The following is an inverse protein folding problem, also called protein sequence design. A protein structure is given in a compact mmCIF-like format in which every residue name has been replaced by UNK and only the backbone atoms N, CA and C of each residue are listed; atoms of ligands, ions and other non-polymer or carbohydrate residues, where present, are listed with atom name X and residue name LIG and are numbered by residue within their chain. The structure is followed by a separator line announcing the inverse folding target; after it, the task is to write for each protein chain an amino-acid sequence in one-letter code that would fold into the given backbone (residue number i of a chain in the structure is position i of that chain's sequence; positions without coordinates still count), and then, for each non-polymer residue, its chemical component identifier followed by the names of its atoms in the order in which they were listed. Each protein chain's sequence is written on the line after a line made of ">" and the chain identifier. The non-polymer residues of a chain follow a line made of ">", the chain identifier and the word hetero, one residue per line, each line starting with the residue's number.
data_IF_825051532684
#
_entry.id   IF_825051532684
#
_cell.length_a   1.000
_cell.length_b   1.000
_cell.length_c   1.000
_cell.angle_alpha   90.00
_cell.angle_beta   90.00
_cell.angle_gamma   90.00
#
_symmetry.space_group_name_H-M   'P 1'
#
loop_
_entity.id
_entity.type
_entity.pdbx_description
1 polymer ?
#
# COMPACT_ATOMS: atom_id res chain seq x y z
N UNK A 1 17.10 6.43 -3.64
CA UNK A 1 15.80 6.26 -3.90
C UNK A 1 15.09 6.17 -5.61
N UNK A 2 14.53 5.28 -5.39
CA UNK A 2 13.56 4.92 -6.62
C UNK A 2 12.49 5.10 -6.69
N UNK A 3 11.45 5.53 -7.76
CA UNK A 3 10.00 5.03 -7.87
C UNK A 3 9.60 3.85 -8.81
N UNK A 4 9.15 2.71 -8.60
CA UNK A 4 8.66 1.83 -9.31
C UNK A 4 7.28 1.42 -8.88
N UNK A 5 6.23 0.41 -9.87
CA UNK A 5 5.48 -0.48 -9.74
C UNK A 5 5.87 -1.67 -8.86
N UNK A 6 4.82 -1.97 -8.13
CA UNK A 6 5.18 -3.17 -7.49
C UNK A 6 4.97 -4.58 -8.28
N UNK A 7 5.58 -5.38 -7.43
CA UNK A 7 5.45 -7.39 -8.37
C UNK A 7 5.41 -7.61 -6.96
N UNK A 8 4.65 -9.30 -7.34
CA UNK A 8 4.63 -9.72 -6.39
C UNK A 8 5.39 -10.39 -6.00
N UNK A 9 6.58 -10.00 -5.42
CA UNK A 9 7.98 -10.19 -4.99
C UNK A 9 7.75 -9.10 -3.57
N UNK A 10 6.87 -8.00 -3.65
CA UNK A 10 7.25 -6.73 -2.66
C UNK A 10 5.72 -7.66 -1.75
N UNK A 11 5.10 -8.55 -2.01
CA UNK A 11 3.77 -8.85 -0.91
C UNK A 11 4.28 -8.89 0.00
N UNK A 12 5.24 -9.44 0.54
CA UNK A 12 5.41 -9.56 2.28
C UNK A 12 5.76 -8.30 2.81
N UNK A 13 6.55 -7.45 1.63
CA UNK A 13 7.17 -6.12 2.23
C UNK A 13 5.54 -5.21 2.58
N UNK A 14 4.92 -5.65 1.53
CA UNK A 14 3.72 -4.20 1.44
C UNK A 14 2.67 -4.79 2.87
N UNK A 15 2.00 -6.64 2.62
CA UNK A 15 1.29 -6.51 3.85
C UNK A 15 2.11 -6.59 5.01
N UNK A 16 3.40 -6.23 5.51
CA UNK A 16 4.02 -6.08 7.15
C UNK A 16 3.14 -4.55 7.07
N UNK A 17 4.07 -3.29 6.14
CA UNK A 17 3.77 -2.26 5.95
C UNK A 17 2.13 -2.22 6.35
N UNK A 18 1.41 -2.72 5.62
CA UNK A 18 0.17 -2.57 6.24
C UNK A 18 -0.03 -2.70 7.70
N UNK A 19 0.23 -3.95 7.74
CA UNK A 19 -0.25 -4.21 9.54
C UNK A 19 0.20 -3.79 10.65
N UNK A 20 1.74 -2.50 9.79
CA UNK A 20 1.86 -1.65 11.09
C UNK A 20 1.12 -0.56 10.80
N UNK A 21 0.85 -0.24 10.14
CA UNK A 21 0.13 1.24 9.56
C UNK A 21 -1.34 1.51 10.51
N UNK A 22 -2.21 -0.08 10.36
CA UNK A 22 -3.68 -0.22 10.75
C UNK A 22 -3.85 -1.39 11.48
N UNK A 23 -4.83 -1.50 12.69
CA UNK A 23 -5.32 -2.31 13.49
C UNK A 23 -5.64 -3.47 12.81
N UNK A 24 -5.38 -4.41 13.39
CA UNK A 24 -6.11 -5.90 13.00
C UNK A 24 -6.97 -6.04 12.36
N UNK A 25 -7.90 -5.37 12.88
CA UNK A 25 -9.52 -5.46 12.45
C UNK A 25 -9.48 -4.27 11.23
N UNK A 26 -8.81 -3.41 10.61
CA UNK A 26 -8.81 -2.53 9.34
C UNK A 26 -7.32 -3.00 8.18
N UNK A 27 -6.50 -3.69 8.90
CA UNK A 27 -5.82 -4.15 7.61
C UNK A 27 -6.07 -4.83 6.89
N UNK A 28 -6.04 -5.05 5.46
CA UNK A 28 -5.99 -5.78 4.52
C UNK A 28 -5.22 -6.90 4.68
N UNK A 29 -5.98 -8.13 4.03
CA UNK A 29 -4.85 -9.33 4.67
C UNK A 29 -4.38 -9.59 3.53
N UNK A 30 -2.99 -10.55 3.89
CA UNK A 30 -1.97 -10.94 2.84
C UNK A 30 -2.30 -11.63 0.94
N UNK A 31 -3.73 -12.53 1.62
CA UNK A 31 -4.49 -12.88 0.20
C UNK A 31 -4.94 -11.78 -0.71
N UNK A 32 -5.42 -10.97 0.19
CA UNK A 32 -6.29 -9.82 -0.64
C UNK A 32 -4.81 -8.83 -1.58
N UNK A 33 -3.86 -8.81 -0.74
CA UNK A 33 -2.53 -7.93 -1.50
C UNK A 33 -2.02 -9.26 -2.70
N UNK A 34 -2.21 -10.07 -2.50
CA UNK A 34 -1.88 -11.38 -3.75
C UNK A 34 -2.26 -11.56 -4.95
N UNK A 35 -3.40 -11.21 -4.41
CA UNK A 35 -4.67 -11.12 -5.22
C UNK A 35 -4.56 -9.73 -6.22
N UNK A 36 -4.32 -8.81 -5.62
CA UNK A 36 -4.38 -7.31 -6.59
C UNK A 36 -2.73 -7.11 -6.75
N UNK A 37 -2.12 -7.78 -6.50
CA UNK A 37 -0.48 -7.99 -7.28
C UNK A 37 -0.41 -8.58 -8.21
N UNK A 38 -1.04 -9.67 -8.52
CA UNK A 38 -1.28 -10.92 -9.55
C UNK A 38 -2.08 -9.85 -10.35
N UNK A 39 -2.91 -9.28 -10.69
CA UNK A 39 -4.12 -8.84 -11.22
C UNK A 39 -3.59 -6.99 -12.03
N UNK A 40 -2.96 -6.28 -10.50
CA UNK A 40 -3.03 -5.07 -10.61
C UNK A 40 -1.56 -4.14 -10.10
N UNK A 41 -0.64 -5.01 -10.46
CA UNK A 41 1.02 -4.30 -10.01
C UNK A 41 1.17 -3.18 -10.48
N UNK A 42 0.68 -2.59 -11.14
CA UNK A 42 0.65 -1.27 -11.52
C UNK A 42 -0.04 -0.38 -10.78
N UNK A 43 -0.91 -0.35 -10.26
CA UNK A 43 -1.62 0.44 -9.50
C UNK A 43 -0.83 0.63 -8.16
N UNK A 44 -0.03 -0.30 -7.31
CA UNK A 44 0.78 -0.17 -6.76
C UNK A 44 2.54 0.61 -6.96
N UNK A 45 2.13 1.91 -6.61
CA UNK A 45 3.68 2.65 -6.32
C UNK A 45 4.29 2.37 -5.33
N UNK A 46 5.66 2.19 -5.42
CA UNK A 46 6.73 2.10 -4.17
C UNK A 46 7.48 3.05 -4.93
N UNK A 47 8.06 3.62 -3.30
CA UNK A 47 9.80 4.08 -3.23
C UNK A 47 10.00 3.31 -2.53
N UNK A 48 11.42 3.39 -3.53
CA UNK A 48 12.26 2.28 -2.73
C UNK A 48 13.91 2.94 -2.72
N UNK A 49 14.72 2.85 -1.27
CA UNK A 49 15.91 3.00 -1.63
C UNK A 49 16.36 1.89 -1.58
N UNK A 50 17.49 1.52 -2.18
CA UNK A 50 18.42 0.52 -2.84
C UNK A 50 17.25 -0.54 -3.03
N UNK A 51 17.07 -1.54 -2.31
CA UNK A 51 16.36 -2.83 -2.00
C UNK A 51 15.15 -2.87 -1.15
N UNK A 52 15.16 -1.72 -0.51
CA UNK A 52 14.15 -1.74 0.92
C UNK A 52 12.59 -0.81 0.68
N UNK A 53 11.68 -0.72 0.27
CA UNK A 53 10.18 0.19 0.38
C UNK A 53 10.47 1.12 1.61
N UNK A 54 10.82 2.04 1.60
CA UNK A 54 10.59 3.81 2.31
C UNK A 54 9.66 4.02 2.41
N UNK A 55 8.61 3.54 2.40
CA UNK A 55 7.33 3.45 2.47
C UNK A 55 5.87 4.63 1.91
N UNK A 56 4.99 4.52 2.53
CA UNK A 56 3.65 5.81 3.17
C UNK A 56 3.37 5.70 4.02
N UNK A 57 3.00 6.91 4.75
CA UNK A 57 2.24 7.64 5.82
C UNK A 57 0.37 7.03 5.33
N UNK A 58 -0.13 6.52 6.03
CA UNK A 58 -1.64 6.33 5.87
C UNK A 58 -2.13 7.49 7.34
N UNK A 59 -3.10 8.24 6.58
CA UNK A 59 -3.58 9.56 7.27
C UNK A 59 -4.69 9.88 7.47
N UNK A 60 -5.44 8.29 7.82
CA UNK A 60 -7.05 8.03 7.46
C UNK A 60 -7.52 8.31 6.43
N UNK A 61 -8.93 8.32 6.80
CA UNK A 61 -9.89 8.45 6.06
C UNK A 61 -10.29 9.58 5.66
N UNK A 62 -9.74 9.23 4.03
CA UNK A 62 -9.86 10.55 3.14
C UNK A 62 -11.28 11.35 2.69
N UNK A 63 -12.01 12.59 2.76
CA UNK A 63 -12.68 13.11 2.22
C UNK A 63 -13.38 12.82 1.01
N UNK A 64 -12.80 12.00 0.18
CA UNK A 64 -13.17 11.46 -1.00
C UNK A 64 -14.34 11.07 -0.93
N UNK A 65 -15.92 10.89 -1.54
CA UNK A 65 -17.10 10.44 -1.71
C UNK A 65 -17.06 10.11 -2.94
N UNK A 66 -15.93 9.93 -3.94
CA UNK A 66 -16.05 9.30 -4.98
C UNK A 66 -16.62 7.57 -5.14
N UNK A 67 -17.16 7.68 -5.82
CA UNK A 67 -18.05 6.13 -6.26
C UNK A 67 -18.90 5.26 -4.95
N UNK A 68 -18.68 6.45 -4.09
CA UNK A 68 -20.14 5.99 -2.95
C UNK A 68 -19.04 5.04 -1.69
N UNK A 69 -18.00 5.11 -1.74
CA UNK A 69 -16.83 4.11 -1.10
C UNK A 69 -16.30 4.85 -0.07
N UNK A 70 -15.42 4.09 0.94
CA UNK A 70 -14.25 5.05 1.86
C UNK A 70 -12.96 4.96 0.94
N UNK A 71 -12.53 6.02 1.00
CA UNK A 71 -11.19 5.80 0.50
C UNK A 71 -10.23 6.09 2.04
N UNK A 72 -8.68 6.04 1.88
CA UNK A 72 -7.95 6.06 2.72
C UNK A 72 -6.68 6.95 2.18
N UNK A 73 -6.44 8.06 2.85
CA UNK A 73 -5.19 8.70 2.31
C UNK A 73 -3.80 8.52 2.42
N UNK A 74 -3.35 8.02 1.45
CA UNK A 74 -1.85 7.80 1.83
C UNK A 74 -0.66 8.92 1.18
N UNK A 75 0.23 9.65 1.88
CA UNK A 75 0.92 10.85 1.60
C UNK A 75 2.57 9.92 1.91
N UNK A 76 3.55 10.33 0.66
CA UNK A 76 4.72 9.94 0.82
C UNK A 76 5.56 10.92 1.34
N UNK A 77 5.89 10.78 2.63
CA UNK A 77 6.76 11.80 3.52
C UNK A 77 8.46 11.64 3.18
N UNK A 78 8.97 12.86 3.61
CA UNK A 78 10.61 12.37 3.31
C UNK A 78 11.07 13.27 3.93
#
# INVERSE_FOLDING_TARGET
>A
MIIRTASLEDLDAITKIEQVCFPAAEAADRASFCERLTYYPNHFWLLTDQEKIVGFVNEGVSESVHGNVIWYQMRLTF
#
